data_IF_978643489105
#
_entry.id   IF_978643489105
#
_cell.length_a   1.000
_cell.length_b   1.000
_cell.length_c   1.000
_cell.angle_alpha   90.00
_cell.angle_beta   90.00
_cell.angle_gamma   90.00
#
_symmetry.space_group_name_H-M   'P 1'
#
loop_
_entity.id
_entity.type
_entity.pdbx_description
1 polymer ?
#
# COMPACT_ATOMS: atom_id res chain seq x y z
N UNK A 1 8.29 -13.90 14.33
CA UNK A 1 8.68 -12.09 14.51
C UNK A 1 9.44 -12.89 13.07
N UNK A 2 9.50 -11.56 12.27
CA UNK A 2 9.45 -11.38 10.79
C UNK A 2 10.51 -10.31 10.40
N UNK A 3 11.54 -10.82 10.05
CA UNK A 3 12.86 -9.59 10.25
C UNK A 3 13.62 -8.99 8.77
N UNK A 4 13.36 -8.30 8.72
CA UNK A 4 14.36 -7.88 6.92
C UNK A 4 15.76 -7.46 7.29
N UNK A 5 16.74 -7.33 6.95
CA UNK A 5 17.97 -7.05 7.46
C UNK A 5 18.79 -6.33 6.14
N UNK A 6 19.12 -5.34 5.91
CA UNK A 6 19.55 -5.04 4.31
C UNK A 6 18.92 -5.09 3.17
N UNK A 7 17.98 -5.58 2.92
CA UNK A 7 17.38 -6.11 1.63
C UNK A 7 17.49 -5.67 0.61
N UNK A 8 17.93 -6.19 -0.79
CA UNK A 8 17.87 -5.39 -1.43
C UNK A 8 17.11 -5.66 -2.70
N UNK A 9 16.93 -5.33 -3.25
CA UNK A 9 16.19 -6.44 -4.73
C UNK A 9 16.51 -5.52 -6.20
N UNK A 10 17.47 -5.56 -7.10
CA UNK A 10 17.63 -5.50 -8.63
C UNK A 10 16.97 -6.01 -9.46
N UNK A 11 16.43 -5.90 -10.20
CA UNK A 11 16.00 -6.48 -11.58
C UNK A 11 16.78 -6.51 -12.90
N UNK A 12 17.42 -7.18 -13.14
CA UNK A 12 17.95 -7.26 -15.14
C UNK A 12 16.91 -6.45 -16.03
N UNK A 13 17.45 -5.81 -16.75
CA UNK A 13 16.75 -4.81 -17.45
C UNK A 13 17.57 -5.16 -19.00
N UNK A 14 16.43 -5.83 -20.14
CA UNK A 14 17.52 -5.95 -21.38
C UNK A 14 18.28 -7.13 -21.52
N UNK A 15 17.90 -7.57 -22.70
CA UNK A 15 18.12 -9.38 -23.24
C UNK A 15 20.33 -9.53 -23.30
N UNK A 16 20.69 -8.26 -23.67
CA UNK A 16 22.11 -8.20 -24.03
C UNK A 16 22.71 -6.83 -23.71
N UNK A 17 23.35 -7.17 -22.49
CA UNK A 17 24.19 -6.21 -21.92
C UNK A 17 23.34 -4.88 -21.38
N UNK A 18 21.68 -5.11 -20.66
CA UNK A 18 20.96 -4.09 -20.30
C UNK A 18 21.79 -3.91 -18.74
N UNK A 19 20.99 -3.00 -17.96
CA UNK A 19 21.28 -2.54 -16.73
C UNK A 19 20.53 -3.19 -15.63
N UNK A 20 21.04 -2.64 -14.50
CA UNK A 20 20.27 -3.64 -13.39
C UNK A 20 18.79 -2.04 -12.89
N UNK A 21 17.66 -1.89 -12.42
CA UNK A 21 17.05 -1.47 -12.33
C UNK A 21 16.87 -1.53 -10.38
N UNK A 22 16.99 -1.43 -9.65
CA UNK A 22 17.14 -1.26 -7.76
C UNK A 22 15.47 -1.38 -8.08
N UNK A 23 15.00 -2.02 -7.60
CA UNK A 23 13.33 -2.25 -6.94
C UNK A 23 13.48 -1.80 -5.24
N UNK A 24 14.39 -2.10 -4.60
CA UNK A 24 14.46 -1.94 -2.99
C UNK A 24 15.65 -1.76 -2.79
N UNK A 25 16.40 -1.28 -2.04
CA UNK A 25 17.65 -0.74 -1.77
C UNK A 25 17.73 -0.30 -0.28
N UNK A 26 18.16 -1.91 0.21
CA UNK A 26 19.03 -1.62 1.52
C UNK A 26 17.92 -1.47 2.88
N UNK A 27 16.97 -2.05 2.44
CA UNK A 27 15.39 -2.07 3.49
C UNK A 27 15.58 -2.68 4.87
N UNK A 28 15.66 -2.29 6.10
CA UNK A 28 16.00 -2.82 7.39
C UNK A 28 14.52 -2.85 7.95
N UNK A 29 13.54 -3.28 9.00
CA UNK A 29 12.58 -3.55 9.37
C UNK A 29 12.29 -4.57 9.91
N UNK A 30 10.86 -4.45 11.06
CA UNK A 30 10.76 -5.83 11.37
C UNK A 30 9.03 -5.97 11.39
N UNK A 31 8.37 -7.29 11.25
CA UNK A 31 6.76 -7.37 11.21
C UNK A 31 6.73 -8.09 12.74
N UNK A 32 6.10 -7.33 13.56
CA UNK A 32 5.93 -8.13 15.10
C UNK A 32 4.79 -8.73 15.09
N UNK A 33 4.32 -9.97 15.76
CA UNK A 33 2.89 -10.54 16.11
C UNK A 33 2.01 -9.46 16.84
N UNK A 34 0.93 -9.60 16.78
CA UNK A 34 -0.22 -9.03 17.04
C UNK A 34 0.18 -7.57 16.52
N UNK A 35 0.63 -7.12 15.62
CA UNK A 35 0.78 -5.50 15.48
C UNK A 35 0.73 -5.50 13.79
N UNK A 36 0.26 -4.46 13.36
CA UNK A 36 -0.24 -3.65 11.70
C UNK A 36 1.11 -2.98 11.61
N UNK A 37 1.92 -3.52 10.83
CA UNK A 37 2.82 -2.22 10.30
C UNK A 37 2.57 -1.92 9.06
N UNK A 38 1.83 -0.58 9.07
CA UNK A 38 1.47 -0.02 7.34
C UNK A 38 2.47 0.03 6.35
N UNK A 39 3.17 -0.39 5.33
CA UNK A 39 4.00 -0.01 4.53
C UNK A 39 3.46 0.51 2.98
N UNK A 40 3.98 2.55 3.70
CA UNK A 40 3.30 3.34 2.84
C UNK A 40 3.74 4.23 1.64
N UNK A 41 3.37 4.44 0.47
CA UNK A 41 4.17 4.84 -0.52
C UNK A 41 3.87 4.81 -2.04
N UNK A 42 4.36 5.73 -3.21
CA UNK A 42 3.85 6.24 -4.28
C UNK A 42 3.83 4.32 -5.46
N UNK A 43 3.33 4.63 -6.20
CA UNK A 43 2.95 3.31 -7.36
C UNK A 43 4.78 3.04 -7.46
N UNK A 44 5.09 1.91 -7.66
CA UNK A 44 6.47 1.78 -8.08
C UNK A 44 7.65 1.95 -6.87
N UNK A 45 7.48 2.29 -6.01
CA UNK A 45 8.24 2.61 -4.95
C UNK A 45 8.64 1.28 -4.72
N UNK A 46 8.33 -0.09 -4.60
CA UNK A 46 9.12 -1.45 -4.07
C UNK A 46 8.11 -2.26 -3.27
N UNK A 47 7.03 -1.50 -2.64
CA UNK A 47 5.96 -2.25 -1.94
C UNK A 47 5.88 -3.08 -2.23
N UNK A 48 4.91 -3.51 -3.28
CA UNK A 48 4.86 -5.20 -3.92
C UNK A 48 5.91 -5.91 -3.42
N UNK A 49 7.45 -5.46 -4.43
CA UNK A 49 8.49 -6.33 -4.31
C UNK A 49 8.80 -6.58 -3.03
N UNK A 50 8.48 -5.96 -1.83
CA UNK A 50 9.03 -6.04 -0.97
C UNK A 50 8.03 -7.26 -0.16
N UNK A 51 6.60 -7.01 -0.52
CA UNK A 51 5.80 -8.43 0.10
C UNK A 51 5.95 -9.66 -1.01
N UNK A 52 6.27 -9.73 -2.40
CA UNK A 52 6.60 -10.86 -2.79
C UNK A 52 7.78 -11.57 -2.22
N UNK A 53 8.82 -10.48 -2.10
CA UNK A 53 10.63 -11.05 -1.15
C UNK A 53 10.16 -11.88 0.03
N UNK A 54 9.15 -11.02 0.80
CA UNK A 54 8.65 -12.18 2.27
C UNK A 54 7.95 -13.35 1.58
N UNK A 55 7.03 -13.37 1.03
CA UNK A 55 6.37 -14.81 0.73
C UNK A 55 7.23 -15.25 -0.19
N UNK A 56 8.52 -15.13 -0.61
CA UNK A 56 9.34 -15.88 -1.68
C UNK A 56 9.22 -16.26 -3.03
N UNK A 57 8.17 -15.66 -3.38
CA UNK A 57 7.91 -15.48 -4.98
C UNK A 57 8.82 -14.59 -5.80
N UNK A 58 9.78 -13.79 -5.15
CA UNK A 58 10.97 -12.92 -6.06
C UNK A 58 12.00 -13.49 -4.98
N UNK A 59 12.77 -13.69 -5.38
CA UNK A 59 14.58 -13.63 -4.66
C UNK A 59 15.26 -12.40 -3.89
N UNK A 60 15.37 -12.28 -3.33
CA UNK A 60 16.75 -10.90 -2.72
C UNK A 60 17.77 -11.34 -3.58
N UNK A 61 18.31 -10.10 -3.74
CA UNK A 61 19.72 -9.62 -4.44
C UNK A 61 20.91 -10.06 -3.41
N UNK A 62 20.86 -9.55 -2.26
CA UNK A 62 21.46 -8.93 -1.24
C UNK A 62 20.66 -8.78 -0.14
N UNK A 63 21.43 -9.03 1.25
CA UNK A 63 20.49 -8.88 2.84
C UNK A 63 19.55 -10.08 3.20
N UNK A 64 19.29 -10.18 3.89
CA UNK A 64 18.49 -11.30 4.87
C UNK A 64 16.80 -10.90 5.09
N UNK A 65 15.97 -12.29 5.21
CA UNK A 65 14.78 -12.07 5.51
C UNK A 65 14.95 -13.38 6.52
N UNK A 66 14.79 -13.03 7.97
CA UNK A 66 14.62 -14.22 9.10
C UNK A 66 13.12 -14.25 9.41
N UNK A 67 12.01 -15.44 9.53
CA UNK A 67 11.56 -15.83 10.06
C UNK A 67 11.55 -16.58 11.25
N UNK A 68 11.40 -15.98 12.66
CA UNK A 68 11.35 -16.92 13.64
C UNK A 68 13.68 -16.99 14.15
N UNK A 69 14.16 -16.33 13.55
CA UNK A 69 15.56 -16.29 13.55
C UNK A 69 15.89 -17.04 12.07
N UNK A 70 15.26 -18.21 11.90
CA UNK A 70 15.63 -18.99 10.38
C UNK A 70 15.76 -17.58 9.14
N UNK A 71 17.00 -18.20 8.74
CA UNK A 71 16.86 -16.94 7.22
C UNK A 71 16.10 -18.11 6.05
N UNK A 72 14.92 -17.09 5.53
CA UNK A 72 13.88 -17.73 4.57
C UNK A 72 14.23 -18.05 3.25
N UNK A 73 15.27 -17.59 2.92
CA UNK A 73 16.05 -18.18 1.62
C UNK A 73 16.53 -19.81 1.69
N UNK A 74 17.15 -19.97 3.10
CA UNK A 74 17.96 -21.52 2.88
C UNK A 74 16.66 -22.58 3.08
N UNK A 75 15.76 -22.42 3.07
CA UNK A 75 13.90 -23.22 3.66
C UNK A 75 14.21 -24.09 2.19
N UNK A 76 13.57 -25.71 2.30
CA UNK A 76 13.43 -25.98 1.09
C UNK A 76 12.87 -27.28 1.61
N UNK A 77 11.75 -27.60 0.68
CA UNK A 77 10.88 -28.88 1.21
C UNK A 77 9.60 -28.98 2.26
N UNK A 78 10.29 -30.02 2.88
CA UNK A 78 8.97 -29.41 4.33
C UNK A 78 9.08 -28.18 5.15
N UNK A 79 10.35 -27.67 4.99
CA UNK A 79 10.27 -26.29 5.96
C UNK A 79 10.21 -25.20 5.51
N UNK A 80 9.95 -25.21 3.66
CA UNK A 80 9.24 -24.25 2.96
C UNK A 80 8.19 -24.15 3.03
N UNK A 81 7.52 -25.42 3.24
CA UNK A 81 6.47 -25.72 2.95
C UNK A 81 5.04 -25.29 4.74
N UNK A 82 5.95 -25.65 5.72
CA UNK A 82 6.37 -25.25 6.94
C UNK A 82 5.90 -23.30 7.01
N UNK A 83 6.73 -22.77 6.41
CA UNK A 83 7.20 -21.23 6.60
C UNK A 83 5.51 -21.11 5.92
N UNK A 84 4.85 -21.55 4.60
CA UNK A 84 3.73 -21.05 3.79
C UNK A 84 2.97 -21.69 4.90
N UNK A 85 2.77 -22.47 5.71
CA UNK A 85 1.99 -22.35 6.47
C UNK A 85 1.34 -21.35 7.96
N UNK A 86 2.81 -20.52 7.84
CA UNK A 86 2.52 -19.61 8.68
C UNK A 86 2.96 -18.11 8.38
N UNK A 87 3.19 -18.11 7.13
CA UNK A 87 3.42 -16.94 6.32
C UNK A 87 2.62 -16.95 4.99
N UNK A 88 1.45 -15.82 5.32
CA UNK A 88 0.15 -15.98 3.87
C UNK A 88 0.31 -14.56 3.53
N UNK A 89 0.06 -14.47 2.20
CA UNK A 89 -0.39 -13.10 1.05
C UNK A 89 -1.89 -13.39 0.66
N UNK A 90 -2.03 -12.11 0.75
CA UNK A 90 -3.58 -11.40 -0.04
C UNK A 90 -2.66 -10.47 -0.30
N UNK A 91 -3.71 -10.70 -2.22
CA UNK A 91 -2.73 -9.33 -3.42
C UNK A 91 -3.87 -8.49 -3.68
N UNK A 92 -3.72 -7.45 -4.28
CA UNK A 92 -4.89 -6.59 -4.63
C UNK A 92 -5.98 -6.82 -5.74
N UNK A 93 -5.61 -7.46 -7.02
CA UNK A 93 -6.39 -8.15 -7.24
C UNK A 93 -6.72 -9.81 -6.91
N UNK A 94 -8.25 -10.14 -6.90
CA UNK A 94 -8.37 -10.97 -6.23
C UNK A 94 -8.69 -12.25 -7.08
N UNK A 95 -9.26 -11.47 -8.33
CA UNK A 95 -9.39 -12.19 -9.63
C UNK A 95 -8.31 -12.77 -10.18
N UNK A 96 -7.09 -11.98 -10.34
CA UNK A 96 -5.82 -13.13 -10.49
C UNK A 96 -5.36 -13.74 -9.81
N UNK A 97 -5.68 -14.35 -8.51
CA UNK A 97 -5.29 -15.20 -7.47
C UNK A 97 -6.68 -16.69 -7.92
N UNK A 98 -7.32 -16.57 -8.51
CA UNK A 98 -8.15 -17.59 -9.12
C UNK A 98 -7.77 -17.63 -10.64
N UNK A 99 -8.00 -19.18 -11.02
CA UNK A 99 -8.14 -19.63 -12.57
C UNK A 99 -10.11 -19.79 -12.96
N UNK A 100 -10.38 -18.92 -14.03
CA UNK A 100 -11.75 -18.77 -13.83
C UNK A 100 -12.54 -19.72 -14.62
N UNK A 101 -12.06 -21.09 -14.78
CA UNK A 101 -12.86 -22.00 -15.26
C UNK A 101 -12.87 -22.99 -14.07
N UNK A 102 -12.61 -22.22 -12.89
CA UNK A 102 -13.07 -23.56 -11.95
C UNK A 102 -13.50 -22.85 -10.54
N UNK A 103 -14.47 -23.30 -9.44
CA UNK A 103 -15.15 -22.62 -8.54
C UNK A 103 -14.48 -21.64 -7.45
N UNK A 104 -14.43 -20.49 -6.96
CA UNK A 104 -13.77 -20.20 -5.84
C UNK A 104 -13.77 -20.88 -4.70
N UNK A 105 -14.12 -21.52 -4.37
CA UNK A 105 -13.89 -22.92 -3.01
C UNK A 105 -13.03 -23.51 -3.37
N UNK A 106 -12.11 -23.69 -5.00
CA UNK A 106 -11.32 -24.94 -4.95
C UNK A 106 -9.89 -24.57 -4.42
N UNK A 107 -9.97 -22.87 -3.56
CA UNK A 107 -8.69 -22.88 -2.85
C UNK A 107 -8.45 -23.62 -2.23
N UNK A 108 -9.66 -24.11 -0.83
CA UNK A 108 -9.94 -24.94 0.22
C UNK A 108 -9.40 -26.58 -0.09
N UNK A 109 -9.86 -26.66 -1.33
CA UNK A 109 -9.36 -28.23 -1.74
C UNK A 109 -7.94 -28.36 -1.32
N UNK A 110 -7.31 -27.11 -2.76
CA UNK A 110 -6.15 -27.29 -2.68
C UNK A 110 -4.83 -26.99 -0.97
N UNK A 111 -5.84 -26.54 -0.28
CA UNK A 111 -5.25 -26.22 1.73
C UNK A 111 -5.65 -27.65 1.83
N UNK A 112 -6.65 -28.34 1.74
CA UNK A 112 -6.67 -29.68 2.32
C UNK A 112 -5.49 -30.88 1.56
N UNK A 113 -5.85 -30.83 0.55
CA UNK A 113 -4.83 -31.61 -0.03
C UNK A 113 -3.33 -31.68 0.40
N UNK A 114 -2.58 -30.63 0.38
CA UNK A 114 -1.33 -29.57 0.78
C UNK A 114 -1.17 -29.97 2.02
N UNK A 115 -2.07 -29.32 3.78
CA UNK A 115 -1.92 -29.31 4.89
C UNK A 115 -2.46 -30.00 5.57
N UNK A 116 -3.87 -30.80 5.00
CA UNK A 116 -4.76 -31.59 6.11
C UNK A 116 -5.26 -32.74 5.18
N UNK A 117 -4.19 -33.75 4.61
CA UNK A 117 -4.87 -34.69 4.10
C UNK A 117 -5.42 -35.59 4.55
N UNK A 118 -5.32 -35.99 6.30
CA UNK A 118 -6.36 -36.97 6.78
C UNK A 118 -7.15 -36.86 7.47
N UNK A 119 -7.35 -35.02 7.45
CA UNK A 119 -9.30 -34.81 7.88
C UNK A 119 -10.21 -35.04 6.57
N UNK A 120 -11.01 -35.50 7.63
CA UNK A 120 -12.18 -36.10 7.05
C UNK A 120 -12.80 -35.27 5.95
N UNK A 121 -13.76 -35.21 5.24
CA UNK A 121 -14.50 -34.17 4.46
C UNK A 121 -15.99 -33.78 5.41
N UNK A 122 -16.20 -34.08 5.90
CA UNK A 122 -17.54 -33.11 7.34
C UNK A 122 -16.48 -32.33 8.05
N UNK A 123 -15.47 -32.76 8.85
CA UNK A 123 -14.57 -31.66 9.41
C UNK A 123 -14.01 -30.68 8.80
N UNK A 124 -13.61 -30.76 7.80
CA UNK A 124 -12.58 -30.09 6.84
C UNK A 124 -13.69 -29.08 5.99
N UNK A 125 -15.08 -29.28 5.76
CA UNK A 125 -16.12 -28.51 5.86
C UNK A 125 -16.60 -28.10 6.71
N UNK A 126 -16.68 -28.32 8.03
CA UNK A 126 -17.27 -27.56 9.19
C UNK A 126 -15.84 -26.26 9.27
N UNK A 127 -14.43 -26.93 8.82
CA UNK A 127 -13.67 -25.49 9.65
C UNK A 127 -13.61 -24.72 8.20
N UNK A 128 -13.65 -24.82 6.88
CA UNK A 128 -14.00 -24.20 6.00
C UNK A 128 -15.28 -23.05 6.08
N UNK A 129 -16.41 -23.78 6.79
CA UNK A 129 -18.00 -23.04 7.24
C UNK A 129 -17.18 -21.70 8.04
N UNK A 130 -16.71 -21.68 9.35
CA UNK A 130 -16.33 -21.26 10.36
C UNK A 130 -15.58 -20.40 9.78
N UNK A 131 -14.38 -20.78 8.81
CA UNK A 131 -13.71 -19.49 8.40
C UNK A 131 -13.80 -18.53 7.45
N UNK A 132 -14.99 -19.07 6.60
CA UNK A 132 -15.70 -18.22 5.72
C UNK A 132 -16.93 -17.31 7.23
N UNK A 133 -17.63 -17.85 7.67
CA UNK A 133 -17.73 -16.76 8.43
C UNK A 133 -17.26 -16.20 9.52
N UNK A 134 -16.09 -16.26 10.01
CA UNK A 134 -14.91 -15.48 10.64
C UNK A 134 -14.76 -14.66 9.40
N UNK A 135 -14.60 -14.58 8.30
CA UNK A 135 -14.35 -13.26 7.48
C UNK A 135 -16.40 -12.44 7.07
N UNK A 136 -17.47 -12.85 7.67
CA UNK A 136 -18.24 -12.39 7.71
C UNK A 136 -19.18 -12.92 6.06
N UNK A 137 -18.61 -13.91 5.66
CA UNK A 137 -19.34 -14.36 4.81
C UNK A 137 -19.73 -15.92 5.01
N UNK A 138 -21.74 -16.07 4.44
CA UNK A 138 -22.29 -16.62 4.62
C UNK A 138 -21.86 -17.91 3.51
N UNK A 139 -21.48 -19.39 4.00
CA UNK A 139 -20.86 -20.29 3.32
C UNK A 139 -21.65 -20.96 1.95
N UNK A 140 -23.44 -20.59 2.36
CA UNK A 140 -24.01 -20.92 1.16
C UNK A 140 -24.16 -19.86 0.15
N UNK A 141 -23.66 -19.16 0.20
CA UNK A 141 -23.75 -17.73 -0.65
C UNK A 141 -22.55 -17.66 -1.56
N UNK A 142 -21.21 -18.48 -1.42
CA UNK A 142 -19.85 -18.37 -1.63
C UNK A 142 -19.85 -19.82 -2.29
N UNK A 143 -20.11 -21.00 -1.84
CA UNK A 143 -19.85 -22.55 -1.54
C UNK A 143 -20.56 -22.57 -3.11
N UNK A 144 -19.57 -22.98 -4.31
CA UNK A 144 -19.82 -23.86 -5.42
C UNK A 144 -20.17 -22.64 -6.91
N UNK A 145 -20.04 -22.12 -6.10
CA UNK A 145 -20.03 -20.49 -7.30
C UNK A 145 -18.25 -20.07 -8.05
N UNK A 146 -18.59 -19.52 -8.90
CA UNK A 146 -17.52 -19.47 -9.84
C UNK A 146 -17.17 -18.09 -9.80
N UNK A 147 -15.85 -17.31 -9.84
CA UNK A 147 -15.51 -16.02 -9.41
C UNK A 147 -16.25 -14.96 -10.11
N UNK A 148 -16.84 -15.48 -11.00
CA UNK A 148 -17.67 -14.08 -12.25
C UNK A 148 -18.96 -14.45 -11.83
N UNK A 149 -19.57 -15.16 -10.60
CA UNK A 149 -21.01 -14.99 -9.46
C UNK A 149 -20.38 -14.57 -8.51
N UNK A 150 -19.74 -14.05 -8.09
CA UNK A 150 -18.64 -13.42 -6.73
C UNK A 150 -18.52 -11.92 -7.03
N UNK A 151 -18.70 -11.31 -5.73
CA UNK A 151 -18.41 -9.43 -6.09
C UNK A 151 -16.81 -9.70 -5.69
N UNK A 152 -16.13 -8.68 -6.13
CA UNK A 152 -14.58 -8.35 -5.82
C UNK A 152 -13.99 -9.06 -3.80
N UNK A 153 -15.44 -7.97 -3.30
CA UNK A 153 -14.77 -7.82 -1.61
C UNK A 153 -15.27 -9.42 -1.04
N UNK A 154 -16.22 -9.97 -1.85
CA UNK A 154 -16.29 -11.78 -1.74
C UNK A 154 -15.06 -12.75 -1.48
N UNK A 155 -14.28 -12.34 -2.83
CA UNK A 155 -13.45 -13.02 -3.45
C UNK A 155 -12.33 -12.54 -2.49
N UNK A 156 -11.97 -11.51 -2.17
CA UNK A 156 -11.00 -11.14 -0.98
C UNK A 156 -11.20 -11.60 0.03
N UNK A 157 -12.38 -11.73 0.40
CA UNK A 157 -12.75 -12.58 1.92
C UNK A 157 -12.50 -13.86 1.79
N UNK A 158 -12.60 -14.75 0.83
CA UNK A 158 -12.55 -15.93 0.55
C UNK A 158 -10.96 -16.18 0.44
N UNK A 159 -9.83 -15.41 -0.36
CA UNK A 159 -8.31 -15.46 -0.31
C UNK A 159 -7.92 -14.88 1.41
N UNK A 160 -8.85 -14.18 2.37
CA UNK A 160 -8.54 -14.54 3.44
C UNK A 160 -8.92 -15.71 4.26
N UNK A 161 -9.95 -15.93 4.29
CA UNK A 161 -10.81 -17.27 5.04
C UNK A 161 -9.57 -18.57 4.65
N UNK A 162 -9.22 -18.36 3.67
CA UNK A 162 -8.12 -19.30 2.89
C UNK A 162 -6.77 -19.25 4.34
N UNK A 163 -6.43 -18.33 4.03
CA UNK A 163 -5.02 -18.28 4.75
C UNK A 163 -5.28 -18.63 6.25
N UNK A 164 -6.61 -18.33 6.87
CA UNK A 164 -7.07 -18.45 8.20
C UNK A 164 -7.15 -19.60 8.55
N UNK A 165 -7.37 -20.32 7.53
CA UNK A 165 -7.33 -22.08 7.63
C UNK A 165 -5.80 -22.55 8.62
N UNK A 166 -4.84 -22.00 7.73
CA UNK A 166 -3.77 -22.26 8.17
C UNK A 166 -3.41 -21.59 9.62
N UNK A 167 -2.84 -21.93 10.05
CA UNK A 167 -1.56 -21.28 11.31
C UNK A 167 -0.94 -19.82 11.46
N UNK A 168 -1.64 -19.04 10.91
CA UNK A 168 -1.04 -17.89 10.09
C UNK A 168 -0.22 -17.24 11.52
N UNK A 169 0.92 -16.99 10.82
CA UNK A 169 1.49 -15.68 12.26
C UNK A 169 2.12 -14.33 11.36
N UNK A 170 2.07 -14.50 10.33
CA UNK A 170 2.37 -13.20 9.32
C UNK A 170 1.26 -13.47 7.97
N UNK A 171 0.80 -12.08 8.15
CA UNK A 171 -0.22 -11.42 6.76
C UNK A 171 0.59 -10.80 5.85
N UNK A 172 0.18 -10.87 4.82
CA UNK A 172 1.29 -9.69 3.53
C UNK A 172 -0.45 -9.42 3.04
N UNK A 173 -0.65 -8.03 3.51
CA UNK A 173 -1.94 -7.85 2.80
C UNK A 173 -1.51 -6.60 1.55
N UNK A 174 -1.20 -7.02 0.25
CA UNK A 174 -0.79 -5.94 -0.45
C UNK A 174 -1.99 -5.38 -1.26
N UNK A 175 -2.53 -4.09 -0.44
CA UNK A 175 -3.43 -3.38 -1.61
C UNK A 175 -4.90 -3.66 -1.58
N UNK A 176 -5.31 -5.10 -0.19
CA UNK A 176 -6.59 -5.93 -0.29
C UNK A 176 -7.93 -4.76 -0.47
N UNK A 177 -7.66 -3.48 -0.49
CA UNK A 177 -9.04 -3.02 -0.35
C UNK A 177 -8.97 -1.89 -1.25
N UNK A 178 -8.40 -1.68 -2.15
CA UNK A 178 -7.85 -0.84 -3.16
C UNK A 178 -9.33 -0.98 -4.30
N UNK A 179 -10.02 -2.27 -4.78
CA UNK A 179 -10.71 -2.82 -5.45
C UNK A 179 -12.30 -2.90 -4.85
N UNK A 180 -12.34 -2.81 -3.47
CA UNK A 180 -13.80 -3.04 -2.95
C UNK A 180 -14.35 -1.79 -2.91
N UNK A 181 -15.68 -1.63 -2.68
CA UNK A 181 -16.65 -0.67 -2.28
C UNK A 181 -16.24 -0.27 -0.78
N UNK A 182 -16.77 1.38 -0.30
CA UNK A 182 -16.20 1.88 0.82
C UNK A 182 -16.94 1.20 2.48
N UNK A 183 -17.94 0.24 2.18
CA UNK A 183 -18.49 -0.37 2.80
C UNK A 183 -18.03 -1.64 3.48
N UNK A 184 -17.32 -2.24 2.43
CA UNK A 184 -16.88 -3.54 2.80
C UNK A 184 -15.45 -3.03 2.84
N UNK A 185 -15.10 -1.66 2.86
CA UNK A 185 -13.37 -1.55 3.54
C UNK A 185 -13.31 -1.62 4.51
N UNK A 186 -14.39 -1.25 5.61
CA UNK A 186 -14.29 -0.72 6.81
C UNK A 186 -14.85 -2.25 7.44
N UNK A 187 -15.36 -3.45 6.80
CA UNK A 187 -15.35 -4.77 7.30
C UNK A 187 -14.10 -5.31 7.29
N UNK A 188 -13.15 -5.11 6.19
CA UNK A 188 -12.21 -5.83 5.86
C UNK A 188 -10.83 -5.11 7.33
N UNK A 189 -11.05 -4.08 7.22
CA UNK A 189 -10.19 -3.57 8.39
C UNK A 189 -10.27 -3.86 9.73
N UNK A 190 -11.41 -4.00 9.70
CA UNK A 190 -12.14 -4.41 11.11
C UNK A 190 -11.30 -5.86 11.17
N UNK A 191 -11.88 -6.70 10.09
CA UNK A 191 -11.67 -8.19 10.37
C UNK A 191 -9.73 -7.86 10.27
N UNK A 192 -8.79 -7.19 9.72
CA UNK A 192 -7.42 -7.03 10.54
C UNK A 192 -7.36 -7.13 11.49
N UNK A 193 -7.98 -6.20 12.37
CA UNK A 193 -8.26 -5.54 13.25
C UNK A 193 -8.07 -6.40 14.47
N UNK A 194 -9.27 -7.77 14.40
CA UNK A 194 -9.44 -8.35 14.81
C UNK A 194 -8.80 -10.14 15.01
N UNK A 195 -8.05 -9.80 14.28
CA UNK A 195 -7.50 -10.76 13.53
C UNK A 195 -5.97 -10.80 14.42
N UNK A 196 -5.21 -9.37 14.37
CA UNK A 196 -4.48 -8.33 14.94
C UNK A 196 -4.43 -8.62 16.79
N UNK A 197 -5.75 -8.53 17.09
CA UNK A 197 -6.06 -9.03 18.58
C UNK A 197 -5.95 -10.42 19.06
N UNK A 198 -6.16 -11.45 18.27
CA UNK A 198 -5.31 -12.49 18.21
C UNK A 198 -4.00 -12.90 17.70
N UNK A 199 -3.41 -12.45 17.68
CA UNK A 199 -1.48 -11.86 17.57
C UNK A 199 -1.04 -12.21 16.06
N UNK A 200 -1.97 -12.63 15.96
CA UNK A 200 -1.41 -11.98 13.39
C UNK A 200 -0.85 -10.69 13.32
N UNK A 201 0.45 -10.70 12.98
CA UNK A 201 1.23 -9.80 12.58
C UNK A 201 0.64 -9.91 11.04
N UNK A 202 0.45 -8.14 11.01
CA UNK A 202 0.31 -7.62 9.59
C UNK A 202 1.21 -6.53 8.54
N UNK A 203 1.74 -7.28 7.08
CA UNK A 203 2.19 -6.07 6.45
C UNK A 203 0.92 -5.70 5.76
N UNK A 204 0.43 -4.23 6.09
CA UNK A 204 -0.87 -3.57 5.31
C UNK A 204 -0.04 -2.99 4.13
N UNK A 205 0.35 -3.20 3.41
CA UNK A 205 0.27 -2.11 1.89
C UNK A 205 -0.06 -1.45 1.58
N UNK A 206 -0.31 -0.22 1.27
CA UNK A 206 -1.04 0.77 0.90
C UNK A 206 -0.28 2.10 0.12
N UNK A 207 -1.20 2.68 -0.83
CA UNK A 207 -0.56 3.95 -0.88
C UNK A 207 -1.94 5.09 -0.52
N UNK A 208 -2.82 4.73 0.54
CA UNK A 208 -3.71 5.69 1.31
C UNK A 208 -3.14 5.48 2.69
N UNK A 209 -2.80 7.31 2.87
CA UNK A 209 -2.63 7.39 4.16
C UNK A 209 -3.09 7.16 5.34
N UNK A 210 -4.23 7.93 4.93
CA UNK A 210 -5.79 7.42 5.94
C UNK A 210 -5.63 6.65 6.69
N UNK A 211 -5.77 5.30 5.56
CA UNK A 211 -6.50 4.00 5.86
C UNK A 211 -4.99 3.18 6.76
N UNK A 212 -4.05 3.94 6.30
CA UNK A 212 -2.44 3.44 7.09
C UNK A 212 -2.60 3.90 8.26
N UNK A 213 -2.75 5.28 8.55
CA UNK A 213 -3.08 5.93 10.00
C UNK A 213 -4.00 5.24 10.99
N UNK A 214 -4.75 4.89 10.11
CA UNK A 214 -6.18 3.96 10.86
C UNK A 214 -5.59 2.47 11.46
N UNK A 215 -5.35 1.93 10.73
CA UNK A 215 -5.13 0.29 11.27
C UNK A 215 -3.98 0.14 11.55
N UNK A 216 -2.83 0.89 11.37
CA UNK A 216 -1.64 0.07 12.11
C UNK A 216 -1.06 0.89 13.13
N UNK A 217 -0.22 0.50 13.83
CA UNK A 217 0.71 0.72 15.06
C UNK A 217 2.08 1.48 14.81
N UNK A 218 2.54 1.07 13.71
CA UNK A 218 3.79 0.71 13.15
C UNK A 218 3.82 1.86 11.96
N UNK A 219 4.37 2.68 10.70
CA UNK A 219 4.23 3.42 9.86
C UNK A 219 5.74 2.95 9.19
N UNK A 220 5.79 2.45 7.93
CA UNK A 220 7.26 2.53 7.29
C UNK A 220 6.72 3.11 5.64
N UNK A 221 7.44 4.42 5.77
CA UNK A 221 7.36 5.16 4.03
C UNK A 221 8.66 4.85 3.34
N UNK A 222 7.89 4.81 2.19
CA UNK A 222 8.77 4.16 0.75
C UNK A 222 8.59 4.94 0.03
N UNK A 223 10.17 4.93 -0.76
CA UNK A 223 10.38 5.60 -1.55
C UNK A 223 11.51 5.11 -2.61
N UNK A 224 10.83 4.88 -3.54
CA UNK A 224 11.96 4.11 -4.52
C UNK A 224 12.71 3.41 -4.39
N UNK A 225 12.63 2.48 -3.31
CA UNK A 225 13.26 1.30 -2.93
C UNK A 225 13.71 2.07 -1.59
N UNK A 226 13.85 2.92 -1.11
CA UNK A 226 14.00 3.06 0.04
C UNK A 226 13.17 3.51 1.14
N UNK A 227 13.72 2.92 2.26
CA UNK A 227 12.66 3.43 3.54
C UNK A 227 13.38 4.66 4.13
N UNK A 228 12.80 5.57 3.89
CA UNK A 228 12.81 7.52 4.46
C UNK A 228 12.32 8.23 5.44
N UNK A 229 11.38 7.29 6.30
CA UNK A 229 10.82 7.32 7.47
C UNK A 229 10.37 6.16 7.99
N UNK A 230 10.41 5.91 9.02
CA UNK A 230 9.44 4.59 9.62
C UNK A 230 9.42 5.13 11.88
N UNK A 231 8.38 4.04 12.67
CA UNK A 231 8.34 4.40 13.60
C UNK A 231 7.25 4.06 14.09
N UNK A 232 6.64 4.42 15.20
CA UNK A 232 5.52 4.30 15.96
C UNK A 232 4.55 5.39 14.78
N UNK A 233 3.03 4.61 14.58
CA UNK A 233 2.14 5.28 13.92
C UNK A 233 2.20 6.97 13.85
N UNK A 234 1.62 7.07 15.04
CA UNK A 234 1.20 8.45 15.37
C UNK A 234 2.50 9.51 15.26
N UNK A 235 3.53 9.31 15.87
CA UNK A 235 4.90 9.83 15.61
C UNK A 235 5.33 10.07 13.96
N UNK A 236 5.10 9.61 13.21
CA UNK A 236 5.03 9.38 11.91
C UNK A 236 4.54 10.40 11.46
N UNK A 237 2.94 10.32 11.57
CA UNK A 237 1.95 11.14 11.07
C UNK A 237 1.95 12.36 12.06
N UNK A 238 1.89 12.45 13.09
CA UNK A 238 1.75 13.56 13.68
C UNK A 238 3.36 14.68 14.01
N UNK A 239 3.95 14.41 13.41
CA UNK A 239 5.62 15.16 13.31
C UNK A 239 6.56 14.71 11.95
N UNK A 240 5.84 14.59 11.35
CA UNK A 240 6.82 13.96 9.94
C UNK A 240 8.18 14.82 9.50
N UNK A 241 9.43 14.11 9.60
CA UNK A 241 10.66 14.65 9.64
C UNK A 241 11.30 14.46 8.57
N UNK A 242 10.80 13.58 7.11
CA UNK A 242 11.53 13.75 6.37
C UNK A 242 10.12 14.41 5.16
N UNK A 243 10.99 15.02 3.94
CA UNK A 243 10.23 15.84 3.29
C UNK A 243 8.97 15.31 2.25
N UNK A 244 9.65 14.15 2.01
CA UNK A 244 8.48 13.00 1.32
C UNK A 244 7.58 13.14 2.06
N UNK A 245 7.97 12.25 3.63
CA UNK A 245 6.21 12.33 4.31
C UNK A 245 5.24 13.29 5.02
N UNK A 246 5.96 14.43 4.91
CA UNK A 246 5.13 15.90 4.84
C UNK A 246 4.34 15.55 3.39
N UNK A 247 5.25 16.37 2.16
CA UNK A 247 4.26 15.80 0.91
C UNK A 247 2.95 15.25 0.86
N UNK A 248 3.67 13.90 1.03
CA UNK A 248 1.85 12.78 1.32
C UNK A 248 1.14 13.50 2.27
N UNK A 249 1.63 13.66 3.23
CA UNK A 249 0.39 14.03 4.41
C UNK A 249 -0.36 15.10 4.01
N UNK A 250 0.48 16.30 3.47
CA UNK A 250 -0.48 17.51 2.72
C UNK A 250 -1.25 17.37 1.48
N UNK A 251 -0.87 16.41 0.76
CA UNK A 251 -1.93 15.82 -0.41
C UNK A 251 -3.28 14.93 0.23
N UNK A 252 -3.52 14.57 1.59
CA UNK A 252 -4.66 14.26 1.96
C UNK A 252 -5.34 15.43 2.40
N UNK A 253 -6.45 15.19 1.94
CA UNK A 253 -7.55 15.77 1.88
C UNK A 253 -7.73 16.04 3.54
N UNK A 254 -8.07 17.00 4.32
CA UNK A 254 -8.56 17.20 5.31
C UNK A 254 -9.91 17.83 5.82
N UNK A 255 -10.62 17.15 5.93
CA UNK A 255 -11.97 17.55 6.34
C UNK A 255 -12.41 18.73 7.05
N UNK A 256 -11.64 19.66 7.10
CA UNK A 256 -11.65 20.96 8.39
C UNK A 256 -10.81 21.78 7.61
N UNK A 257 -9.86 21.35 6.77
CA UNK A 257 -9.04 22.46 5.81
C UNK A 257 -9.81 22.45 4.74
N UNK A 258 -10.63 24.30 4.60
CA UNK A 258 -11.15 24.70 3.31
C UNK A 258 -9.76 24.56 2.20
N UNK A 259 -9.79 24.07 1.38
CA UNK A 259 -9.08 24.21 0.61
C UNK A 259 -8.90 25.58 -0.16
N UNK A 260 -8.23 26.59 0.79
CA UNK A 260 -7.68 28.39 0.60
C UNK A 260 -6.70 28.46 -0.74
N UNK A 261 -6.88 27.51 -1.69
CA UNK A 261 -6.40 27.82 -3.47
C UNK A 261 -6.92 28.43 -3.98
N UNK A 262 -6.61 29.42 -4.72
CA UNK A 262 -7.01 30.54 -5.77
C UNK A 262 -8.46 30.04 -6.32
N UNK A 263 -8.84 28.72 -6.75
CA UNK A 263 -9.83 28.53 -7.77
C UNK A 263 -11.19 28.76 -6.91
N UNK A 264 -10.94 28.89 -5.34
CA UNK A 264 -12.14 29.40 -4.92
C UNK A 264 -12.62 30.59 -4.95
N UNK A 265 -11.58 31.78 -5.11
CA UNK A 265 -11.81 33.45 -5.05
C UNK A 265 -12.03 33.13 -6.81
N UNK A 266 -11.64 32.89 -7.47
CA UNK A 266 -11.98 32.79 -9.52
C UNK A 266 -13.05 32.59 -9.49
N UNK A 267 -13.75 31.11 -8.79
CA UNK A 267 -15.74 30.74 -8.56
C UNK A 267 -16.07 32.18 -8.10
N UNK A 268 -15.57 32.77 -6.99
CA UNK A 268 -17.30 33.65 -6.43
C UNK A 268 -16.34 34.76 -7.18
N UNK A 269 -15.49 35.29 -7.62
CA UNK A 269 -15.07 36.48 -8.75
C UNK A 269 -15.92 36.36 -10.05
N UNK A 270 -16.08 34.83 -10.70
CA UNK A 270 -17.32 34.55 -11.45
C UNK A 270 -18.75 34.74 -11.70
N UNK A 271 -18.80 34.20 -9.81
CA UNK A 271 -20.44 33.92 -9.73
C UNK A 271 -20.91 35.53 -9.06
N UNK A 272 -20.03 36.80 -9.11
CA UNK A 272 -20.43 38.27 -8.76
C UNK A 272 -20.60 38.87 -9.31
N UNK A 273 -20.25 38.99 -11.52
CA UNK A 273 -20.21 39.10 -12.26
C UNK A 273 -21.23 39.06 -13.02
N UNK A 274 -21.83 37.54 -12.62
CA UNK A 274 -23.18 37.52 -13.77
C UNK A 274 -24.48 37.71 -13.18
N UNK A 275 -24.97 38.44 -12.05
CA UNK A 275 -25.84 39.03 -11.47
C UNK A 275 -26.52 39.90 -11.89
N UNK A 276 -25.78 41.15 -12.64
CA UNK A 276 -26.12 42.44 -13.06
C UNK A 276 -26.40 42.55 -14.69
N UNK A 277 -26.36 41.35 -15.56
CA UNK A 277 -27.10 41.95 -16.78
C UNK A 277 -27.43 40.65 -17.64
N UNK A 278 -28.70 40.07 -17.45
CA UNK A 278 -29.61 39.74 -18.01
C UNK A 278 -31.21 39.98 -17.82
N UNK A 279 -31.96 41.15 -18.49
CA UNK A 279 -33.27 41.24 -18.99
C UNK A 279 -33.61 41.82 -19.89
N UNK A 280 -33.80 40.99 -21.06
CA UNK A 280 -34.03 40.54 -22.25
C UNK A 280 -33.87 39.74 -23.77
N UNK A 281 -34.13 39.13 -24.09
CA UNK A 281 -34.92 38.50 -25.00
C UNK A 281 -34.73 36.73 -25.63
N UNK A 282 -35.29 36.36 -25.89
CA UNK A 282 -34.47 34.84 -26.53
C UNK A 282 -33.83 34.60 -28.09
N UNK A 283 -33.41 33.76 -28.07
CA UNK A 283 -32.54 33.07 -29.57
C UNK A 283 -31.85 32.98 -29.72
N UNK A 284 -31.85 31.54 -29.83
CA UNK A 284 -31.06 30.75 -31.07
C UNK A 284 -29.79 29.96 -30.88
N UNK A 285 -29.78 28.51 -30.52
CA UNK A 285 -28.27 27.77 -30.46
C UNK A 285 -27.54 28.34 -32.11
N UNK A 286 -26.48 28.31 -31.72
CA UNK A 286 -25.80 27.88 -32.90
C UNK A 286 -24.20 27.36 -32.81
N UNK A 287 -23.96 26.05 -32.80
CA UNK A 287 -22.67 24.91 -32.57
C UNK A 287 -21.27 25.64 -33.27
N UNK A 288 -20.08 26.01 -32.82
CA UNK A 288 -18.63 26.22 -33.58
C UNK A 288 -18.01 27.31 -32.90
N UNK A 289 -17.30 27.00 -32.36
CA UNK A 289 -15.65 26.93 -32.47
C UNK A 289 -14.57 27.40 -31.82
N UNK A 290 -13.63 25.89 -31.33
CA UNK A 290 -12.55 26.64 -31.08
C UNK A 290 -11.66 27.62 -31.06
N UNK A 291 -10.88 28.46 -30.29
CA UNK A 291 -9.71 29.00 -30.92
C UNK A 291 -9.40 30.03 -29.30
N UNK A 292 -8.32 30.65 -29.15
CA UNK A 292 -7.37 30.40 -28.29
C UNK A 292 -6.84 31.03 -27.84
N UNK A 293 -5.73 30.79 -26.16
CA UNK A 293 -5.11 31.53 -25.29
C UNK A 293 -4.61 33.06 -26.04
N UNK A 294 -4.78 34.33 -25.32
CA UNK A 294 -4.14 35.52 -25.17
C UNK A 294 -4.31 36.24 -24.26
N UNK A 295 -3.18 35.81 -23.19
CA UNK A 295 -2.19 37.13 -22.56
C UNK A 295 -3.31 37.98 -21.80
N UNK A 296 -2.68 37.90 -20.20
CA UNK A 296 -3.38 38.51 -18.89
C UNK A 296 -1.58 39.08 -18.73
N UNK A 297 -0.78 39.93 -18.75
CA UNK A 297 -0.24 40.61 -18.08
C UNK A 297 -0.85 41.46 -16.65
N UNK A 298 -0.05 40.81 -15.35
CA UNK A 298 0.32 41.87 -14.13
C UNK A 298 -0.46 41.93 -13.47
N UNK A 299 -0.36 41.00 -12.13
CA UNK A 299 0.18 41.09 -10.50
C UNK A 299 1.31 41.20 -9.90
N UNK A 300 2.22 41.52 -9.59
CA UNK A 300 3.55 41.10 -9.21
C UNK A 300 3.42 41.58 -7.68
N UNK A 301 3.53 40.49 -6.91
CA UNK A 301 3.71 41.02 -5.04
C UNK A 301 3.74 39.49 -4.49
N UNK A 302 2.20 39.25 -4.61
CA UNK A 302 1.65 38.00 -3.65
C UNK A 302 2.25 36.56 -4.12
N UNK A 303 2.19 36.64 -5.43
CA UNK A 303 2.65 35.03 -6.57
C UNK A 303 4.05 34.93 -6.11
N UNK A 304 4.91 35.95 -5.82
CA UNK A 304 6.58 35.75 -5.44
C UNK A 304 6.83 34.59 -4.16
N UNK A 305 6.02 34.99 -3.17
CA UNK A 305 5.88 33.97 -2.26
C UNK A 305 5.68 32.93 -2.04
N UNK A 306 4.21 32.32 -2.32
CA UNK A 306 4.08 30.99 -2.77
C UNK A 306 4.57 30.47 -3.77
N UNK A 307 4.63 31.06 -5.02
CA UNK A 307 5.89 30.60 -5.97
C UNK A 307 7.48 30.09 -5.42
N UNK A 308 7.88 30.91 -4.66
CA UNK A 308 8.99 30.53 -3.59
C UNK A 308 9.31 29.35 -2.78
N UNK A 309 7.85 29.19 -2.22
CA UNK A 309 8.07 27.99 -1.10
C UNK A 309 7.54 26.52 -2.31
N UNK A 310 6.78 26.98 -2.87
CA UNK A 310 6.68 25.65 -4.22
C UNK A 310 7.72 25.66 -4.60
N UNK A 311 8.85 26.69 -4.86
CA UNK A 311 10.20 26.00 -5.60
C UNK A 311 11.40 26.20 -5.02
N UNK A 312 10.92 26.24 -3.39
CA UNK A 312 12.02 25.91 -2.73
C UNK A 312 11.67 24.11 -2.38
N UNK A 313 10.18 24.35 -1.99
CA UNK A 313 9.86 22.64 -1.53
C UNK A 313 10.27 21.85 -2.76
N UNK A 314 9.76 22.09 -4.52
CA UNK A 314 9.96 20.97 -5.56
C UNK A 314 11.94 20.90 -5.74
N UNK A 315 12.76 22.05 -4.96
CA UNK A 315 14.15 21.95 -5.28
C UNK A 315 14.76 21.20 -4.41
N UNK A 316 13.65 20.92 -2.72
CA UNK A 316 14.17 20.03 -2.31
C UNK A 316 14.05 18.74 -2.36
N UNK A 317 12.83 18.23 -3.05
CA UNK A 317 12.09 17.39 -3.45
C UNK A 317 13.38 16.53 -4.64
N UNK A 318 13.81 17.45 -5.74
CA UNK A 318 14.58 17.36 -6.78
C UNK A 318 16.00 16.89 -5.95
N UNK A 319 16.38 17.62 -5.15
CA UNK A 319 18.04 17.15 -4.83
C UNK A 319 17.73 15.84 -3.96
N UNK A 320 16.47 15.35 -3.19
CA UNK A 320 16.68 14.10 -2.29
C UNK A 320 16.11 12.93 -3.54
N UNK A 321 15.60 13.53 -4.76
CA UNK A 321 15.33 12.35 -6.04
C UNK A 321 16.83 12.30 -6.77
N UNK A 322 17.12 13.20 -6.88
CA UNK A 322 18.53 13.41 -7.51
C UNK A 322 19.44 12.23 -6.49
N UNK A 323 19.49 12.29 -5.08
CA UNK A 323 20.44 11.73 -4.64
C UNK A 323 20.24 10.37 -5.11
N UNK A 324 19.12 9.91 -4.33
CA UNK A 324 18.49 8.43 -4.66
C UNK A 324 18.60 8.03 -5.81
N UNK A 325 18.58 8.98 -6.72
CA UNK A 325 19.04 8.45 -8.37
C UNK A 325 20.59 8.53 -9.31
N UNK A 326 21.43 9.19 -8.21
CA UNK A 326 22.91 9.07 -8.32
C UNK A 326 23.69 8.41 -7.67
N UNK A 327 23.33 8.04 -6.14
CA UNK A 327 24.25 7.51 -5.45
C UNK A 327 23.84 6.22 -4.93
N UNK A 328 24.69 5.08 -5.29
CA UNK A 328 24.18 3.29 -5.00
C UNK A 328 24.13 3.21 -3.53
N UNK A 329 24.60 4.16 -2.59
CA UNK A 329 24.71 4.21 -1.30
C UNK A 329 23.05 4.46 -0.69
N UNK A 330 22.64 3.91 0.33
CA UNK A 330 21.27 4.00 0.81
C UNK A 330 21.73 5.16 1.99
N UNK A 331 21.04 6.19 2.07
CA UNK A 331 21.12 6.93 3.22
C UNK A 331 20.79 6.07 4.69
N UNK A 332 21.68 6.30 5.54
CA UNK A 332 21.43 5.55 6.93
C UNK A 332 20.22 5.97 7.34
N UNK A 333 19.29 4.79 7.92
CA UNK A 333 17.94 5.76 9.02
C UNK A 333 18.81 5.99 10.47
N UNK A 334 18.76 7.16 10.57
CA UNK A 334 19.03 7.83 12.37
C UNK A 334 17.30 7.73 13.07
N UNK A 335 17.86 7.11 14.22
CA UNK A 335 16.40 7.26 15.23
C UNK A 335 17.21 9.03 16.15
N UNK A 336 15.76 9.52 15.51
CA UNK A 336 15.78 10.83 16.07
C UNK A 336 14.78 10.71 17.26
N UNK A 337 13.86 10.03 18.05
CA UNK A 337 13.50 10.03 18.84
C UNK A 337 12.89 8.56 19.38
N UNK A 338 12.93 8.13 20.22
CA UNK A 338 12.12 6.98 20.41
C UNK A 338 11.21 6.14 19.83
N UNK A 339 11.77 5.22 18.87
CA UNK A 339 10.66 4.33 17.88
C UNK A 339 10.43 5.45 16.87
N UNK A 340 11.12 6.15 16.57
CA UNK A 340 10.88 7.22 15.18
C UNK A 340 12.61 7.58 14.46
N UNK A 341 12.50 6.72 13.63
CA UNK A 341 13.92 6.91 12.12
C UNK A 341 13.76 7.75 11.15
N UNK A 342 14.51 8.43 10.40
CA UNK A 342 14.25 8.94 9.36
C UNK A 342 15.76 8.93 8.45
N UNK A 343 15.75 8.80 7.55
CA UNK A 343 16.84 8.55 6.57
C UNK A 343 17.21 9.70 6.49
N UNK A 344 19.01 10.11 6.89
CA UNK A 344 19.67 11.29 6.73
C UNK A 344 20.30 11.24 5.41
N UNK A 345 19.81 12.37 4.29
CA UNK A 345 21.01 12.56 3.81
C UNK A 345 22.37 13.31 4.34
N UNK A 346 23.42 12.37 4.43
CA UNK A 346 24.47 12.79 5.28
C UNK A 346 25.35 13.55 4.11
N UNK A 347 24.65 14.98 4.20
CA UNK A 347 25.42 16.25 3.93
C UNK A 347 26.58 16.29 4.28
N UNK A 348 27.53 16.76 3.61
CA UNK A 348 28.65 16.71 3.54
C UNK A 348 28.50 17.93 4.76
N UNK A 349 29.52 17.53 6.06
CA UNK A 349 29.66 19.04 7.04
C UNK A 349 31.24 19.25 5.82
#
# INVERSE_FOLDING_TARGET
MLVLDNVTKAFKTGTFGGGTLPAVRGASFEIRPGEVTALIGESGSGKSTLGKMILRLTPVTSGTITFEGTDIATLKGKQLREYYRHVQGVFQDPFSSYNPVYRADRVFATIKHSYFPSVSAAEWRDRVDGSLESVGLNPVDVRNKFTHQLSGGQLQRILIARALLLDIKILVADEIISMIDASTRVDVLNLLSNLKARGLGVLFVTHDLSLGNYISERTIILRRGVVVEMGATQKVFDNPQHEYTRMLLTAVPQLHKKWEGELGAEVEAIGATSQDQDRGRPGRYSKSSLHPLVGMRGRKGRRAQAVATEREFAAGLLRTDTYLRTHEEVPPLVEIEEDHFVATSTGAG
#
